data_IF_958027080083
#
_entry.id   IF_958027080083
#
_cell.length_a   1.000
_cell.length_b   1.000
_cell.length_c   1.000
_cell.angle_alpha   90.00
_cell.angle_beta   90.00
_cell.angle_gamma   90.00
#
_symmetry.space_group_name_H-M   'P 1'
#
loop_
_entity.id
_entity.type
_entity.pdbx_description
1 polymer ?
#
# COMPACT_ATOMS: atom_id res chain seq x y z
N UNK A 1 -10.15 -3.81 -42.29
CA UNK A 1 -9.42 -4.50 -41.35
C UNK A 1 -9.85 -6.10 -41.39
N UNK A 2 -8.68 -6.90 -41.25
CA UNK A 2 -8.29 -8.35 -41.63
C UNK A 2 -8.15 -9.04 -40.62
N UNK A 3 -8.89 -10.03 -40.47
CA UNK A 3 -9.36 -10.66 -39.44
C UNK A 3 -8.16 -11.34 -38.09
N UNK A 4 -6.76 -11.32 -39.23
CA UNK A 4 -5.72 -11.01 -38.33
C UNK A 4 -4.89 -9.85 -37.82
N UNK A 5 -5.64 -8.35 -37.88
CA UNK A 5 -5.94 -7.64 -37.04
C UNK A 5 -6.49 -7.53 -35.99
N UNK A 6 -7.45 -8.02 -36.48
CA UNK A 6 -8.41 -8.56 -35.21
C UNK A 6 -8.09 -9.55 -33.80
N UNK A 7 -7.88 -10.09 -34.33
CA UNK A 7 -6.69 -10.88 -33.67
C UNK A 7 -5.41 -10.93 -32.73
N UNK A 8 -4.87 -9.62 -33.49
CA UNK A 8 -3.45 -9.04 -32.89
C UNK A 8 -4.27 -8.27 -31.75
N UNK A 9 -5.50 -7.20 -31.70
CA UNK A 9 -5.91 -6.30 -31.22
C UNK A 9 -6.29 -6.94 -30.59
N UNK A 10 -7.03 -8.04 -30.25
CA UNK A 10 -7.23 -8.82 -29.14
C UNK A 10 -6.32 -9.42 -28.17
N UNK A 11 -5.33 -9.62 -28.70
CA UNK A 11 -3.92 -10.25 -28.34
C UNK A 11 -2.94 -9.35 -27.04
N UNK A 12 -3.26 -7.99 -27.74
CA UNK A 12 -2.49 -6.76 -27.15
C UNK A 12 -3.90 -6.48 -25.82
N UNK A 13 -4.54 -6.44 -25.79
CA UNK A 13 -5.53 -6.29 -25.10
C UNK A 13 -5.69 -7.10 -24.34
N UNK A 14 -5.72 -8.43 -24.19
CA UNK A 14 -5.09 -9.55 -23.23
C UNK A 14 -4.32 -8.69 -22.54
N UNK A 15 -3.06 -8.96 -23.27
CA UNK A 15 -1.64 -8.50 -22.52
C UNK A 15 -1.49 -7.37 -21.97
N UNK A 16 -2.57 -6.70 -22.31
CA UNK A 16 -2.52 -5.31 -21.11
C UNK A 16 -2.93 -5.47 -19.99
N UNK A 17 -4.52 -6.39 -20.13
CA UNK A 17 -5.25 -6.56 -19.09
C UNK A 17 -4.13 -7.65 -17.89
N UNK A 18 -3.43 -8.48 -18.21
CA UNK A 18 -3.23 -9.59 -17.49
C UNK A 18 -2.07 -8.77 -16.43
N UNK A 19 -1.14 -8.36 -17.58
CA UNK A 19 -0.23 -7.31 -17.20
C UNK A 19 -0.47 -6.28 -16.15
N UNK A 20 -1.65 -5.73 -16.19
CA UNK A 20 -2.09 -4.35 -15.41
C UNK A 20 -2.73 -5.63 -14.08
N UNK A 21 -2.95 -6.70 -13.93
CA UNK A 21 -3.53 -7.33 -12.94
C UNK A 21 -2.14 -7.86 -12.21
N UNK A 22 -1.40 -8.42 -13.00
CA UNK A 22 -0.18 -9.03 -12.44
C UNK A 22 1.01 -8.19 -11.54
N UNK A 23 0.81 -6.92 -12.06
CA UNK A 23 1.47 -5.71 -11.34
C UNK A 23 0.42 -5.30 -10.00
N UNK A 24 -0.79 -5.02 -9.75
CA UNK A 24 -1.47 -5.01 -9.03
C UNK A 24 -1.41 -6.33 -7.82
N UNK A 25 -1.56 -7.26 -8.03
CA UNK A 25 -1.10 -8.59 -7.03
C UNK A 25 0.64 -8.25 -6.36
N UNK A 26 1.15 -8.31 -7.55
CA UNK A 26 2.52 -7.94 -7.03
C UNK A 26 2.52 -7.13 -5.66
N UNK A 27 2.13 -5.61 -5.94
CA UNK A 27 1.86 -4.57 -5.22
C UNK A 27 1.44 -5.35 -3.72
N UNK A 28 0.23 -5.73 -3.72
CA UNK A 28 -0.42 -6.24 -2.76
C UNK A 28 -0.05 -7.48 -1.95
N UNK A 29 0.95 -8.21 -2.55
CA UNK A 29 2.11 -9.25 -2.57
C UNK A 29 3.24 -8.47 -1.51
N UNK A 30 3.59 -7.44 -2.23
CA UNK A 30 4.95 -7.00 -1.56
C UNK A 30 4.64 -6.02 -0.66
N UNK A 31 3.41 -5.38 -0.36
CA UNK A 31 2.84 -4.69 0.72
C UNK A 31 2.77 -5.64 2.04
N UNK A 32 2.20 -6.79 1.80
CA UNK A 32 1.55 -7.63 2.79
C UNK A 32 2.88 -8.36 3.62
N UNK A 33 4.18 -8.33 2.72
CA UNK A 33 5.68 -9.03 2.78
C UNK A 33 6.47 -8.20 3.84
N UNK A 34 6.28 -6.87 3.36
CA UNK A 34 7.02 -5.95 3.82
C UNK A 34 6.51 -4.84 4.96
N UNK A 35 4.94 -5.30 5.15
CA UNK A 35 4.03 -4.92 6.69
C UNK A 35 4.35 -6.41 7.64
N UNK A 36 4.95 -7.48 7.63
CA UNK A 36 5.11 -8.26 8.56
C UNK A 36 4.62 -9.12 8.28
N UNK A 37 4.20 -9.91 6.76
CA UNK A 37 3.16 -10.81 6.79
C UNK A 37 3.73 -12.16 7.00
N UNK A 38 4.96 -12.55 6.70
CA UNK A 38 5.60 -13.49 7.10
C UNK A 38 5.90 -13.65 9.00
N UNK A 39 6.51 -12.75 9.43
CA UNK A 39 6.58 -12.61 10.76
C UNK A 39 4.99 -13.09 11.41
N UNK A 40 3.88 -12.46 10.66
CA UNK A 40 2.84 -13.41 11.73
C UNK A 40 2.54 -14.83 11.61
N UNK A 41 2.95 -14.96 10.49
CA UNK A 41 2.57 -16.61 9.97
C UNK A 41 3.56 -17.41 10.43
N UNK A 42 4.17 -16.92 11.27
CA UNK A 42 5.62 -17.73 10.88
C UNK A 42 5.36 -17.61 12.83
N UNK A 43 5.27 -16.34 13.65
CA UNK A 43 5.27 -16.38 15.09
C UNK A 43 3.78 -16.61 15.57
N UNK A 44 2.69 -16.39 14.92
CA UNK A 44 1.29 -16.01 15.56
C UNK A 44 1.56 -15.41 16.21
N UNK A 45 1.98 -14.20 16.43
CA UNK A 45 1.48 -13.52 17.55
C UNK A 45 0.49 -12.79 17.97
N UNK A 46 0.04 -12.78 19.05
CA UNK A 46 -1.02 -12.47 19.53
C UNK A 46 -1.66 -10.69 19.13
N UNK A 47 -2.76 -10.39 18.50
CA UNK A 47 -3.30 -9.17 17.99
C UNK A 47 -2.84 -7.96 18.40
N UNK A 48 -2.92 -8.20 19.87
CA UNK A 48 -2.39 -6.80 20.93
C UNK A 48 -1.59 -7.51 22.09
N UNK A 49 -1.11 -6.41 22.77
CA UNK A 49 -0.76 -6.55 24.38
C UNK A 49 -1.09 -5.51 25.00
N UNK A 50 -0.63 -5.76 26.40
CA UNK A 50 -1.76 -4.74 27.25
C UNK A 50 -0.24 -3.51 27.80
N UNK A 51 -0.34 -2.71 28.23
CA UNK A 51 -0.08 -1.61 28.23
C UNK A 51 0.42 -1.56 30.08
N UNK A 52 1.83 -1.05 30.70
CA UNK A 52 1.82 -0.91 32.11
C UNK A 52 0.63 0.08 32.62
N UNK A 53 -0.17 0.51 32.42
CA UNK A 53 -1.57 1.31 32.67
C UNK A 53 -2.42 0.74 32.19
N UNK A 54 -2.78 -0.71 32.22
CA UNK A 54 -4.16 -1.52 32.18
C UNK A 54 -4.67 -1.13 30.84
N UNK A 55 -4.04 -0.37 29.63
CA UNK A 55 -4.72 -0.33 28.54
C UNK A 55 -4.02 -1.85 27.30
N UNK A 56 -4.54 -0.85 26.40
CA UNK A 56 -4.12 -2.09 25.10
C UNK A 56 -3.33 -1.40 24.25
N UNK A 57 -2.22 -2.14 23.86
CA UNK A 57 -0.99 -2.03 23.07
C UNK A 57 -0.98 -2.11 21.63
N UNK A 58 -1.31 -1.82 20.55
CA UNK A 58 -1.37 -2.23 19.36
C UNK A 58 -0.06 -2.04 18.58
N UNK A 59 0.78 -1.79 18.98
CA UNK A 59 2.27 -0.86 18.61
C UNK A 59 3.36 -2.12 19.55
N UNK A 60 3.97 -3.12 19.15
CA UNK A 60 5.36 -3.31 19.45
C UNK A 60 6.40 -2.47 20.65
N UNK A 61 7.05 -2.76 21.59
CA UNK A 61 7.76 -1.26 21.72
C UNK A 61 9.54 -1.83 20.74
N UNK A 62 9.60 -2.71 20.99
CA UNK A 62 10.61 -3.60 19.93
C UNK A 62 10.93 -3.42 18.60
N UNK A 63 11.59 -3.35 17.97
CA UNK A 63 11.83 -3.42 16.62
C UNK A 63 11.62 -4.57 16.25
N UNK A 64 12.30 -5.38 16.19
CA UNK A 64 12.31 -7.22 16.43
C UNK A 64 10.82 -7.89 16.45
N UNK A 65 10.30 -7.42 17.47
CA UNK A 65 8.43 -7.57 17.30
C UNK A 65 7.22 -6.91 16.80
N UNK A 66 6.50 -7.51 16.70
CA UNK A 66 5.12 -6.94 16.07
C UNK A 66 3.96 -7.76 17.00
N UNK A 67 2.92 -6.96 17.16
CA UNK A 67 1.53 -7.77 17.19
C UNK A 67 0.78 -7.86 16.00
N UNK A 68 -0.21 -8.85 15.91
CA UNK A 68 -1.23 -9.56 14.80
C UNK A 68 -1.40 -7.96 14.32
N UNK A 69 -2.12 -7.15 14.78
CA UNK A 69 -2.65 -5.72 14.44
C UNK A 69 -2.00 -4.69 13.55
N UNK A 70 -0.34 -4.82 14.18
CA UNK A 70 0.42 -4.17 13.40
C UNK A 70 0.71 -4.24 11.58
N UNK A 71 0.34 -5.65 11.49
CA UNK A 71 0.81 -5.91 9.97
C UNK A 71 -0.49 -5.18 9.65
N UNK A 72 -1.25 -4.60 9.71
CA UNK A 72 -3.04 -4.04 8.94
C UNK A 72 -2.93 -2.46 9.29
N UNK A 73 -2.01 -1.87 10.44
CA UNK A 73 -2.08 -0.89 10.53
C UNK A 73 -0.64 -0.11 9.28
N UNK A 74 0.57 -0.92 9.40
CA UNK A 74 2.08 -0.82 8.54
C UNK A 74 1.23 -1.05 7.03
N UNK A 75 0.64 -1.88 6.41
CA UNK A 75 0.26 -2.44 5.45
C UNK A 75 -0.68 -1.20 4.43
N UNK A 76 -1.65 -0.50 5.88
CA UNK A 76 -2.61 0.18 5.32
C UNK A 76 -1.50 1.56 4.72
N UNK A 77 -0.69 1.94 5.69
CA UNK A 77 0.43 3.10 5.88
C UNK A 77 0.88 2.73 3.88
N UNK A 78 1.36 1.58 4.00
CA UNK A 78 2.02 1.46 2.79
C UNK A 78 1.63 1.19 1.53
N UNK A 79 -0.15 0.67 1.50
CA UNK A 79 -0.86 0.74 0.58
C UNK A 79 -1.28 2.20 0.25
N UNK A 80 -1.57 3.19 1.29
CA UNK A 80 -1.99 4.61 1.34
C UNK A 80 -0.61 5.09 0.47
N UNK A 81 0.93 4.85 0.49
CA UNK A 81 1.80 5.35 -0.04
C UNK A 81 1.37 4.76 -1.59
N UNK A 82 1.92 3.73 -2.02
CA UNK A 82 1.45 3.00 -2.86
C UNK A 82 0.39 3.63 -3.67
N UNK A 83 -0.75 4.31 -3.29
CA UNK A 83 -2.03 4.44 -3.89
C UNK A 83 -1.42 5.69 -4.52
N UNK A 84 -0.81 7.00 -3.73
CA UNK A 84 -0.63 8.13 -4.08
C UNK A 84 0.31 8.55 -4.57
N UNK A 85 1.42 7.69 -5.35
CA UNK A 85 2.28 7.34 -6.25
C UNK A 85 1.97 6.78 -7.82
N UNK A 86 1.38 5.75 -7.34
CA UNK A 86 0.16 5.56 -8.62
C UNK A 86 -0.26 6.79 -9.21
N UNK A 87 -1.25 7.47 -8.41
CA UNK A 87 -1.97 8.27 -8.84
C UNK A 87 -0.89 9.87 -8.85
N UNK A 88 -0.28 10.47 -8.66
CA UNK A 88 0.65 11.00 -9.15
C UNK A 88 1.26 10.43 -10.58
N UNK A 89 1.82 9.47 -10.78
CA UNK A 89 2.43 8.92 -12.05
C UNK A 89 1.15 9.15 -12.98
N UNK A 90 -0.39 8.63 -12.79
CA UNK A 90 -1.18 8.96 -13.49
C UNK A 90 -1.71 9.89 -14.17
N UNK A 91 -1.95 10.98 -12.92
CA UNK A 91 -2.07 12.30 -13.10
C UNK A 91 -1.74 13.20 -14.46
N UNK A 92 -0.78 13.27 -15.11
CA UNK A 92 0.08 13.60 -16.37
C UNK A 92 -0.70 12.87 -17.38
N UNK A 93 -1.10 11.98 -17.47
CA UNK A 93 -1.88 11.20 -18.44
C UNK A 93 -3.06 11.46 -18.48
N UNK A 94 -3.70 11.81 -17.29
CA UNK A 94 -5.28 12.63 -18.03
C UNK A 94 -5.93 13.25 -19.11
N UNK A 95 -5.88 12.81 -20.12
CA UNK A 95 -6.27 13.64 -21.13
C UNK A 95 -7.53 13.87 -21.10
N UNK A 96 -7.55 15.61 -21.60
CA UNK A 96 -8.86 15.89 -21.67
C UNK A 96 -9.67 17.50 -20.73
N UNK A 97 -8.99 16.92 -19.36
CA UNK A 97 -9.76 17.76 -18.21
C UNK A 97 -8.89 18.43 -17.48
N UNK A 98 -8.40 19.16 -17.44
CA UNK A 98 -7.18 19.49 -16.70
C UNK A 98 -7.34 19.52 -14.90
N UNK A 99 -8.86 19.48 -14.75
CA UNK A 99 -8.94 19.90 -13.73
C UNK A 99 -9.17 18.34 -12.30
N UNK A 100 -9.63 16.95 -13.58
CA UNK A 100 -9.33 15.75 -12.90
C UNK A 100 -7.64 15.71 -12.71
N UNK A 101 -6.78 15.55 -13.56
CA UNK A 101 -5.33 15.78 -13.58
C UNK A 101 -4.82 16.45 -12.06
N UNK A 102 -5.60 17.71 -12.16
CA UNK A 102 -4.83 18.25 -10.13
C UNK A 102 -5.76 17.83 -9.51
N UNK A 103 -7.33 17.03 -9.29
CA UNK A 103 -7.65 16.25 -8.04
C UNK A 103 -6.75 15.37 -7.81
N UNK A 104 -6.57 14.44 -9.21
CA UNK A 104 -5.65 13.20 -9.02
C UNK A 104 -4.31 13.42 -8.52
N UNK A 105 -3.77 14.34 -8.94
CA UNK A 105 -2.28 14.73 -8.34
C UNK A 105 -2.53 15.76 -6.74
N UNK A 106 -3.55 16.31 -6.45
CA UNK A 106 -3.45 16.44 -5.16
C UNK A 106 -4.29 15.75 -4.00
N UNK A 107 -4.91 14.47 -4.54
CA UNK A 107 -5.10 12.97 -3.98
C UNK A 107 -3.73 12.56 -3.80
N UNK A 108 -3.50 12.48 -4.79
CA UNK A 108 -1.93 12.03 -4.59
C UNK A 108 -0.98 12.15 -3.68
N UNK A 109 -0.69 13.92 -3.19
CA UNK A 109 0.10 14.28 -2.62
C UNK A 109 -0.04 14.02 -0.98
N UNK A 110 -1.95 13.96 -0.63
CA UNK A 110 -2.46 13.85 0.21
C UNK A 110 -2.02 12.33 0.87
N UNK A 111 -2.21 11.43 0.12
CA UNK A 111 -1.74 9.98 0.47
C UNK A 111 -0.45 9.85 1.00
N UNK A 112 0.45 10.27 0.26
CA UNK A 112 1.94 10.52 0.42
C UNK A 112 2.19 11.15 1.72
N UNK A 113 1.73 12.38 1.92
CA UNK A 113 1.73 13.35 3.61
C UNK A 113 0.82 12.47 4.74
N UNK A 114 -0.14 11.53 4.55
CA UNK A 114 -0.45 10.38 5.92
C UNK A 114 0.46 9.58 5.69
N UNK A 115 0.75 8.69 4.62
CA UNK A 115 1.69 7.80 4.44
C UNK A 115 3.12 8.12 5.52
N UNK A 116 3.96 9.30 4.95
CA UNK A 116 5.20 9.82 5.37
C UNK A 116 4.71 10.14 6.99
N UNK A 117 4.12 11.31 7.47
CA UNK A 117 3.67 11.18 8.78
C UNK A 117 3.12 10.09 9.91
N UNK A 118 2.03 9.14 8.91
CA UNK A 118 1.78 7.78 9.79
C UNK A 118 3.53 7.38 10.00
N UNK A 119 4.18 7.30 9.37
CA UNK A 119 5.47 6.35 9.39
C UNK A 119 6.59 6.69 10.14
N UNK A 120 6.94 8.13 10.86
CA UNK A 120 7.22 8.57 11.49
C UNK A 120 6.78 8.23 12.92
N UNK A 121 5.36 9.24 13.00
CA UNK A 121 4.70 8.53 14.33
C UNK A 121 5.03 7.18 14.77
N UNK A 122 4.73 5.97 13.95
CA UNK A 122 4.90 4.60 14.02
C UNK A 122 6.58 4.35 14.44
N UNK A 123 7.65 5.26 14.18
CA UNK A 123 8.50 5.09 14.41
C UNK A 123 9.16 5.99 15.84
N UNK A 124 8.40 6.83 16.03
CA UNK A 124 8.95 7.70 17.34
C UNK A 124 7.81 6.39 18.33
N UNK A 125 7.07 6.14 18.24
CA UNK A 125 5.98 4.91 19.06
C UNK A 125 6.54 3.56 19.22
N UNK A 126 7.74 3.27 18.54
CA UNK A 126 8.57 2.25 18.77
C UNK A 126 10.08 2.35 19.02
N UNK A 127 10.23 3.28 19.54
CA UNK A 127 11.76 3.60 20.19
C UNK A 127 11.35 4.01 21.61
N UNK A 128 9.64 4.63 22.17
CA UNK A 128 9.40 5.33 23.12
C UNK A 128 8.15 4.76 24.31
N UNK A 129 7.59 3.28 23.21
CA UNK A 129 6.90 2.41 23.81
C UNK A 129 7.04 1.30 24.47
#
# INVERSE_FOLDING_TARGET
MGLIDKISEFYDNVTHILSAITQYVLIIAMIALLSGGLFVIITQPPMEGGTPTGGVAILAATPSYQFGIELYVVGTILGLFSIGIIALLRAPNIYGQKRYATSLAAFGILCLIIGIVSMIYLGIAKLHG
#
